data_IF_489211989581
#
_entry.id   IF_489211989581
#
_cell.length_a   1.000
_cell.length_b   1.000
_cell.length_c   1.000
_cell.angle_alpha   90.00
_cell.angle_beta   90.00
_cell.angle_gamma   90.00
#
_symmetry.space_group_name_H-M   'P 1'
#
loop_
_entity.id
_entity.type
_entity.pdbx_description
1 polymer ?
#
# COMPACT_ATOMS: atom_id res chain seq x y z
N UNK A 1 -2.15 18.86 2.86
CA UNK A 1 -0.40 19.11 2.76
C UNK A 1 0.09 18.26 2.20
N UNK A 2 0.86 17.95 0.97
CA UNK A 2 1.74 17.13 0.63
C UNK A 2 2.63 16.36 1.75
N UNK A 3 2.43 16.10 2.56
CA UNK A 3 3.79 15.01 3.18
C UNK A 3 4.34 14.05 2.63
N UNK A 4 5.64 13.86 2.53
CA UNK A 4 6.59 13.16 2.06
C UNK A 4 6.73 12.88 3.02
N UNK A 5 6.83 11.58 3.74
CA UNK A 5 7.50 10.81 4.96
C UNK A 5 8.16 10.00 4.63
N UNK A 6 9.54 9.62 5.49
CA UNK A 6 10.42 8.17 5.42
C UNK A 6 9.27 7.79 6.46
N UNK A 7 9.07 6.00 5.74
CA UNK A 7 8.74 5.04 6.02
C UNK A 7 9.44 3.46 6.00
N UNK A 8 10.28 3.00 6.71
CA UNK A 8 10.46 1.34 6.56
C UNK A 8 11.40 1.85 5.40
N UNK A 9 12.70 2.93 5.22
CA UNK A 9 13.71 3.57 4.64
C UNK A 9 12.84 3.37 3.47
N UNK A 10 11.59 4.06 2.86
CA UNK A 10 11.49 4.29 1.57
C UNK A 10 10.37 5.19 1.80
N UNK A 11 10.41 6.47 0.50
CA UNK A 11 9.58 7.62 0.94
C UNK A 11 8.49 6.93 0.65
N UNK A 12 7.54 7.53 1.60
CA UNK A 12 6.19 7.20 1.78
C UNK A 12 5.33 8.46 0.96
N UNK A 13 4.34 8.22 -0.04
CA UNK A 13 3.42 8.70 -0.59
C UNK A 13 1.83 8.59 -1.05
N UNK A 14 1.72 8.28 0.31
CA UNK A 14 0.11 7.43 0.44
C UNK A 14 -0.57 8.47 0.28
N UNK A 15 -0.87 8.96 -0.65
CA UNK A 15 -1.84 10.31 -0.87
C UNK A 15 -3.84 9.72 -0.36
N UNK A 16 -4.08 10.21 0.91
CA UNK A 16 -5.41 10.14 1.42
C UNK A 16 -5.91 11.13 1.31
N UNK A 17 -6.98 10.74 0.80
CA UNK A 17 -8.29 11.53 0.43
C UNK A 17 -8.75 12.45 1.59
N UNK A 18 -9.57 13.35 1.61
CA UNK A 18 -10.27 14.02 2.94
C UNK A 18 -11.19 12.79 3.18
N UNK A 19 -10.95 12.41 4.72
CA UNK A 19 -11.58 11.68 5.24
C UNK A 19 -10.97 9.90 4.93
N UNK A 20 -10.49 10.00 4.45
CA UNK A 20 -9.58 8.63 4.27
C UNK A 20 -8.84 8.85 5.69
N UNK A 21 -8.52 7.24 5.78
CA UNK A 21 -7.27 6.76 6.80
C UNK A 21 -6.94 5.46 6.59
N UNK A 22 -5.60 5.31 7.33
CA UNK A 22 -5.09 4.08 7.06
C UNK A 22 -5.75 2.93 8.14
N UNK A 23 -6.47 1.73 7.60
CA UNK A 23 -7.33 1.44 8.72
C UNK A 23 -6.45 0.10 9.37
N UNK A 24 -5.45 -0.28 8.20
CA UNK A 24 -4.80 -1.55 8.40
C UNK A 24 -3.10 -1.24 7.56
N UNK A 25 -2.21 -1.66 8.24
CA UNK A 25 -0.60 -1.72 7.90
C UNK A 25 0.12 -2.75 8.00
N UNK A 26 0.52 -3.60 7.18
CA UNK A 26 1.62 -4.80 7.12
C UNK A 26 2.76 -4.56 6.44
N UNK A 27 4.04 -4.23 6.83
CA UNK A 27 5.42 -4.58 6.40
C UNK A 27 5.97 -5.36 6.57
N UNK A 28 6.01 -6.08 5.23
CA UNK A 28 6.90 -7.52 4.92
C UNK A 28 8.51 -7.01 4.50
N UNK A 29 9.34 -7.18 5.40
CA UNK A 29 10.85 -6.48 5.00
C UNK A 29 11.38 -7.12 4.04
N UNK A 30 11.42 -8.60 4.28
CA UNK A 30 11.99 -9.89 3.59
C UNK A 30 11.95 -9.85 2.21
N UNK A 31 10.26 -9.03 1.72
CA UNK A 31 9.98 -8.66 0.41
C UNK A 31 10.41 -7.05 -0.08
N UNK A 32 10.80 -6.40 0.91
CA UNK A 32 9.88 -4.89 0.32
C UNK A 32 9.02 -4.63 0.14
N UNK A 33 8.24 -5.08 0.82
CA UNK A 33 6.42 -4.78 0.11
C UNK A 33 5.75 -4.31 1.83
N UNK A 34 4.37 -3.46 1.40
CA UNK A 34 3.57 -2.80 2.20
C UNK A 34 2.43 -2.96 2.01
N UNK A 35 1.71 -3.62 2.79
CA UNK A 35 0.40 -4.19 2.98
C UNK A 35 -0.56 -2.81 3.39
N UNK A 36 -1.52 -2.74 2.68
CA UNK A 36 -2.52 -1.14 3.09
C UNK A 36 -4.01 -1.50 3.08
N UNK A 37 -4.46 -1.60 3.76
CA UNK A 37 -6.25 -0.90 4.35
C UNK A 37 -6.46 0.28 4.27
N UNK A 38 -7.06 0.76 3.39
CA UNK A 38 -7.33 2.28 3.96
C UNK A 38 -9.10 2.81 3.82
N UNK A 39 -9.69 3.08 5.01
CA UNK A 39 -11.13 3.17 5.25
C UNK A 39 -11.59 4.50 4.34
N UNK A 40 -12.71 4.29 3.68
CA UNK A 40 -12.69 5.32 2.35
C UNK A 40 -13.86 6.06 3.31
N UNK A 41 -14.34 7.34 2.96
CA UNK A 41 -15.70 8.03 3.30
C UNK A 41 -16.70 7.28 3.27
N UNK A 42 -16.99 6.38 2.28
CA UNK A 42 -18.24 5.89 1.89
C UNK A 42 -18.37 4.44 2.58
N UNK A 43 -17.89 4.38 3.34
CA UNK A 43 -17.27 2.43 4.03
C UNK A 43 -17.03 1.62 3.68
N UNK A 44 -16.39 1.80 2.61
CA UNK A 44 -15.54 0.92 2.14
C UNK A 44 -13.91 0.83 2.28
N UNK A 45 -13.50 -0.06 1.49
CA UNK A 45 -11.94 -0.19 2.16
C UNK A 45 -11.67 -0.07 0.06
N UNK A 46 -10.16 0.60 0.16
CA UNK A 46 -9.45 0.81 -0.66
C UNK A 46 -8.24 -0.40 -0.12
N UNK A 47 -7.86 -1.54 -0.60
CA UNK A 47 -6.66 -2.22 -0.59
C UNK A 47 -5.53 -1.95 -1.80
N UNK A 48 -4.26 -1.73 -0.97
CA UNK A 48 -3.06 -1.68 -2.12
C UNK A 48 -2.01 -2.33 -1.51
N UNK A 49 -0.90 -3.36 -2.23
CA UNK A 49 0.30 -3.41 -2.17
C UNK A 49 0.95 -2.63 -2.57
N UNK A 50 1.85 -2.08 -1.67
CA UNK A 50 3.15 -1.28 -2.40
C UNK A 50 4.45 -2.51 -2.14
N UNK A 51 5.54 -1.57 -3.14
CA UNK A 51 6.53 -2.45 -3.52
C UNK A 51 7.88 -1.03 -2.83
N UNK A 52 8.61 -1.31 -2.93
CA UNK A 52 9.96 -0.46 -3.10
C UNK A 52 10.56 -0.31 -4.51
N UNK A 53 10.62 1.24 -4.81
CA UNK A 53 10.77 1.41 -6.38
C UNK A 53 11.91 2.42 -6.43
N UNK A 54 13.16 2.15 -6.79
CA UNK A 54 13.99 2.82 -6.73
C UNK A 54 14.16 3.70 -7.81
N UNK A 55 14.48 5.07 -7.73
CA UNK A 55 14.59 6.23 -8.42
C UNK A 55 15.64 7.05 -8.41
N UNK A 56 16.53 6.69 -9.76
CA UNK A 56 17.84 7.56 -9.81
C UNK A 56 18.13 9.01 -9.04
N UNK A 57 17.11 9.54 -8.61
CA UNK A 57 16.80 11.19 -9.20
C UNK A 57 16.64 11.50 -7.39
N UNK A 58 16.86 9.87 -6.47
CA UNK A 58 16.46 10.25 -5.20
C UNK A 58 17.21 9.13 -4.64
N UNK A 59 17.22 9.60 -2.95
CA UNK A 59 18.62 8.90 -2.43
C UNK A 59 17.75 7.52 -1.81
N UNK A 60 16.61 7.83 -1.54
CA UNK A 60 15.81 6.70 -0.82
C UNK A 60 14.77 5.95 -1.83
N UNK A 61 14.05 4.91 -2.18
CA UNK A 61 13.52 4.44 -3.20
C UNK A 61 12.17 4.38 -2.47
N UNK A 62 10.45 4.56 -3.49
CA UNK A 62 9.69 5.20 -3.16
C UNK A 62 8.55 4.20 -2.92
N UNK A 63 7.88 4.18 -2.02
CA UNK A 63 6.72 3.33 -2.24
C UNK A 63 5.79 3.06 -2.95
N UNK A 64 5.76 2.70 -3.96
CA UNK A 64 4.41 2.68 -5.36
C UNK A 64 3.46 1.41 -4.80
N UNK A 65 2.49 1.76 -5.58
CA UNK A 65 1.65 0.43 -5.74
C UNK A 65 1.96 -0.33 -7.17
N UNK A 66 2.13 -1.69 -6.63
CA UNK A 66 2.21 -2.70 -7.68
C UNK A 66 1.06 -2.86 -9.07
N UNK A 67 -0.05 -2.33 -8.29
CA UNK A 67 -1.34 -2.52 -8.93
C UNK A 67 -2.02 -1.48 -8.71
N UNK A 68 -3.03 -0.85 -8.87
CA UNK A 68 -4.06 0.09 -8.80
C UNK A 68 -5.01 -0.43 -7.63
N UNK A 69 -5.09 0.52 -6.60
CA UNK A 69 -5.96 0.05 -5.52
C UNK A 69 -7.30 -0.82 -5.29
N UNK A 70 -7.34 -1.98 -5.36
CA UNK A 70 -8.70 -2.42 -5.44
C UNK A 70 -9.70 -1.82 -4.44
N UNK A 71 -10.88 -1.86 -4.73
CA UNK A 71 -12.07 -1.23 -3.71
C UNK A 71 -13.06 -2.12 -3.22
N UNK A 72 -13.16 -2.37 -1.82
CA UNK A 72 -14.33 -3.56 -1.64
C UNK A 72 -15.12 -2.83 -0.49
N UNK A 73 -16.47 -3.47 -0.22
CA UNK A 73 -17.31 -3.39 0.44
C UNK A 73 -17.26 -3.73 1.89
N UNK A 74 -16.32 -4.74 2.43
CA UNK A 74 -15.90 -5.40 3.26
C UNK A 74 -14.19 -5.87 3.48
N UNK A 75 -14.18 -5.43 5.07
CA UNK A 75 -12.99 -6.20 5.66
C UNK A 75 -13.00 -7.30 5.48
N UNK A 76 -13.42 -8.53 4.93
CA UNK A 76 -13.35 -9.92 4.74
C UNK A 76 -12.64 -10.02 3.29
N UNK A 77 -13.24 -9.16 2.36
CA UNK A 77 -12.95 -9.14 0.89
C UNK A 77 -11.54 -8.33 0.43
N UNK A 78 -10.92 -7.36 1.52
CA UNK A 78 -9.64 -6.70 2.07
C UNK A 78 -9.04 -7.69 2.04
N UNK A 79 -8.74 -8.57 3.00
CA UNK A 79 -8.51 -9.77 3.91
C UNK A 79 -7.97 -10.40 2.90
N UNK A 80 -8.93 -11.34 1.86
CA UNK A 80 -8.56 -12.19 0.89
C UNK A 80 -7.78 -11.26 -0.14
N UNK A 81 -8.28 -9.93 -0.83
CA UNK A 81 -7.49 -9.43 -1.54
C UNK A 81 -5.84 -9.11 -1.62
N UNK A 82 -5.67 -9.18 0.02
CA UNK A 82 -4.59 -8.84 0.61
C UNK A 82 -3.47 -10.80 0.11
N UNK A 83 -4.32 -11.02 0.52
CA UNK A 83 -3.81 -12.93 0.72
C UNK A 83 -3.45 -12.65 -0.70
N UNK A 84 -4.33 -12.82 -2.20
CA UNK A 84 -4.16 -13.09 -3.40
C UNK A 84 -2.97 -12.24 -3.61
N UNK A 85 -2.94 -10.78 -3.25
CA UNK A 85 -2.28 -10.01 -4.35
C UNK A 85 -0.87 -10.54 -3.61
N UNK A 86 -0.53 -10.79 -2.08
CA UNK A 86 1.01 -11.06 -1.58
C UNK A 86 1.30 -12.43 -2.47
N UNK A 87 0.69 -13.25 -2.76
CA UNK A 87 0.96 -14.55 -3.23
C UNK A 87 1.06 -14.38 -4.30
N UNK A 88 0.55 -13.58 -5.62
CA UNK A 88 0.95 -12.99 -7.18
C UNK A 88 2.59 -12.17 -6.97
N UNK A 89 2.61 -11.81 -6.38
CA UNK A 89 3.83 -10.91 -5.63
C UNK A 89 5.10 -11.64 -5.48
N UNK A 90 4.93 -13.30 -4.81
CA UNK A 90 5.56 -13.97 -4.70
C UNK A 90 6.08 -14.49 -5.92
N UNK A 91 5.33 -14.73 -7.02
CA UNK A 91 5.33 -15.68 -8.23
C UNK A 91 6.51 -14.33 -9.45
N UNK A 92 6.26 -13.22 -8.92
CA UNK A 92 6.97 -11.99 -9.94
C UNK A 92 8.30 -11.74 -9.48
N UNK A 93 8.93 -11.78 -8.42
CA UNK A 93 10.30 -11.53 -8.02
C UNK A 93 11.52 -13.00 -7.95
#
# INVERSE_FOLDING_TARGET
MLSWDEKYGGIWDVQLRDGESIHSERHLPDRDLVALVIRRVDGWFAVAVLQKVADPQWRLPFWTAIEPAAVVATQADADSYLAGALESADYAG
#
